data_IF_404962062951
#
_entry.id   IF_404962062951
#
_cell.length_a   1.000
_cell.length_b   1.000
_cell.length_c   1.000
_cell.angle_alpha   90.00
_cell.angle_beta   90.00
_cell.angle_gamma   90.00
#
_symmetry.space_group_name_H-M   'P 1'
#
loop_
_entity.id
_entity.type
_entity.pdbx_description
1 polymer ?
#
# COMPACT_ATOMS: atom_id res chain seq x y z
N UNK A 1 30.92 43.73 4.16
CA UNK A 1 29.40 42.95 4.46
C UNK A 1 29.92 41.67 3.73
N UNK A 2 29.87 40.79 4.14
CA UNK A 2 30.12 39.45 3.13
C UNK A 2 29.24 38.92 2.42
N UNK A 3 29.75 38.49 1.03
CA UNK A 3 28.08 38.41 0.54
C UNK A 3 27.40 37.36 0.70
N UNK A 4 26.03 37.12 0.81
CA UNK A 4 24.76 35.99 1.25
C UNK A 4 25.72 34.83 0.81
N UNK A 5 25.41 33.44 1.50
CA UNK A 5 26.61 32.58 1.05
C UNK A 5 25.42 31.58 -0.03
N UNK A 6 26.16 31.33 -1.28
CA UNK A 6 25.44 31.08 -2.33
C UNK A 6 24.21 30.54 -1.85
N UNK A 7 22.91 30.25 -2.99
CA UNK A 7 22.02 29.51 -2.78
C UNK A 7 22.19 28.12 -3.40
N UNK A 8 21.72 27.02 -2.60
CA UNK A 8 21.66 25.85 -3.35
C UNK A 8 21.58 25.91 -4.48
N UNK A 9 22.77 24.60 -5.36
CA UNK A 9 22.64 24.42 -6.49
C UNK A 9 21.35 23.95 -7.20
N UNK A 10 20.71 23.89 -8.12
CA UNK A 10 19.74 23.00 -8.80
C UNK A 10 19.57 21.48 -8.52
N UNK A 11 21.02 20.55 -8.42
CA UNK A 11 21.08 19.19 -7.79
C UNK A 11 20.89 19.32 -6.46
N UNK A 12 21.36 19.86 -5.43
CA UNK A 12 21.26 20.22 -4.10
C UNK A 12 19.99 20.43 -3.76
N UNK A 13 18.68 21.42 -4.51
CA UNK A 13 17.55 21.49 -4.06
C UNK A 13 16.51 20.38 -4.76
N UNK A 14 16.68 19.40 -5.59
CA UNK A 14 16.21 18.56 -6.44
C UNK A 14 16.56 17.72 -5.13
N UNK A 15 17.23 17.01 -4.79
CA UNK A 15 18.19 15.82 -3.41
C UNK A 15 17.55 16.40 -2.33
N UNK A 16 17.33 17.64 -1.90
CA UNK A 16 16.65 18.09 -0.61
C UNK A 16 15.53 17.82 -1.01
N UNK A 17 14.63 17.61 -2.36
CA UNK A 17 13.06 17.86 -1.93
C UNK A 17 13.07 16.16 -3.00
N UNK A 18 13.45 15.18 -3.10
CA UNK A 18 13.61 13.79 -3.98
C UNK A 18 14.03 12.74 -3.51
N UNK A 19 15.27 13.36 -2.46
CA UNK A 19 16.51 12.65 -2.13
C UNK A 19 15.68 10.70 -1.41
N UNK A 20 15.04 11.18 -0.18
CA UNK A 20 14.06 10.23 -0.04
C UNK A 20 12.99 9.64 -0.88
N UNK A 21 12.64 9.98 -2.07
CA UNK A 21 12.34 9.56 -3.06
C UNK A 21 12.83 8.26 -3.78
N UNK A 22 13.91 9.15 -4.11
CA UNK A 22 15.21 8.17 -4.91
C UNK A 22 15.32 6.99 -4.04
N UNK A 23 16.04 7.33 -3.26
CA UNK A 23 16.44 6.11 -2.17
C UNK A 23 15.40 5.31 -2.16
N UNK A 24 13.96 5.19 -1.57
CA UNK A 24 13.24 4.33 -1.86
C UNK A 24 12.78 3.79 -3.01
N UNK A 25 12.93 4.14 -4.18
CA UNK A 25 12.95 4.30 -5.46
C UNK A 25 14.04 3.04 -5.79
N UNK A 26 15.32 3.33 -6.15
CA UNK A 26 16.21 2.47 -6.06
C UNK A 26 16.42 1.30 -5.01
N UNK A 27 16.01 1.05 -3.57
CA UNK A 27 15.52 -0.16 -3.05
C UNK A 27 14.74 -1.09 -3.93
N UNK A 28 13.44 -0.18 -4.38
CA UNK A 28 12.03 -1.10 -4.73
C UNK A 28 12.75 -1.50 -6.52
N UNK A 29 13.59 -0.21 -7.04
CA UNK A 29 13.78 -0.74 -8.29
C UNK A 29 15.16 -2.21 -8.35
N UNK A 30 15.72 -2.65 -7.73
CA UNK A 30 16.66 -3.18 -7.29
C UNK A 30 16.19 -4.71 -6.80
N UNK A 31 14.65 -4.50 -6.25
CA UNK A 31 14.00 -5.72 -5.72
C UNK A 31 13.89 -6.09 -7.30
N UNK A 32 12.74 -5.14 -7.92
CA UNK A 32 12.58 -5.62 -8.97
C UNK A 32 13.08 -6.17 -10.20
N UNK A 33 14.54 -5.77 -10.24
CA UNK A 33 15.57 -6.44 -11.32
C UNK A 33 16.07 -7.64 -10.72
N UNK A 34 16.80 -7.76 -9.18
CA UNK A 34 17.15 -9.12 -8.42
C UNK A 34 15.98 -10.35 -8.76
N UNK A 35 14.93 -9.99 -8.69
CA UNK A 35 13.51 -10.96 -8.51
C UNK A 35 12.81 -11.06 -9.49
N UNK A 36 13.06 -10.97 -10.71
CA UNK A 36 12.12 -10.65 -12.16
C UNK A 36 11.32 -11.65 -12.04
N UNK A 37 10.99 -13.19 -11.59
CA UNK A 37 9.89 -14.07 -11.53
C UNK A 37 8.76 -13.68 -10.69
N UNK A 38 7.78 -14.03 -10.88
CA UNK A 38 6.54 -13.83 -10.82
C UNK A 38 6.05 -14.70 -9.77
N UNK A 39 5.25 -14.76 -9.06
CA UNK A 39 4.55 -15.63 -7.95
C UNK A 39 3.51 -16.41 -8.45
N UNK A 40 2.49 -17.63 -8.69
CA UNK A 40 1.28 -17.69 -9.27
C UNK A 40 0.40 -16.76 -8.89
N UNK A 41 0.33 -16.42 -7.68
CA UNK A 41 -0.88 -14.98 -7.08
C UNK A 41 -0.43 -13.74 -8.36
N UNK A 42 0.48 -13.52 -8.66
CA UNK A 42 0.64 -12.46 -9.33
C UNK A 42 0.08 -12.56 -11.15
N UNK A 43 0.03 -13.73 -11.83
CA UNK A 43 -0.49 -14.33 -12.67
C UNK A 43 -1.75 -13.77 -13.26
N UNK A 44 -3.00 -13.58 -12.78
CA UNK A 44 -3.77 -12.69 -13.22
C UNK A 44 -3.32 -11.26 -13.58
N UNK A 45 -3.11 -10.63 -13.01
CA UNK A 45 -2.75 -9.11 -13.03
C UNK A 45 -1.28 -8.85 -14.57
N UNK A 46 -0.37 -10.09 -14.08
CA UNK A 46 1.03 -9.94 -14.89
C UNK A 46 0.42 -10.41 -16.45
N UNK A 47 -0.43 -11.69 -17.00
CA UNK A 47 -0.95 -11.45 -18.03
C UNK A 47 -2.04 -10.49 -18.48
N UNK A 48 -2.77 -10.02 -17.71
CA UNK A 48 -4.02 -8.95 -18.15
C UNK A 48 -3.37 -7.81 -18.54
N UNK A 49 -2.11 -7.27 -17.82
CA UNK A 49 -1.09 -6.02 -18.52
C UNK A 49 -0.57 -6.65 -19.68
N UNK A 50 0.07 -8.38 -19.62
CA UNK A 50 0.51 -8.46 -21.50
C UNK A 50 -0.34 -7.91 -22.26
N UNK A 51 -1.82 -9.10 -21.69
CA UNK A 51 -2.73 -8.85 -22.91
C UNK A 51 -3.12 -7.51 -23.30
N UNK A 52 -3.41 -6.45 -22.60
CA UNK A 52 -3.95 -5.47 -22.88
C UNK A 52 -2.98 -4.53 -23.75
N UNK A 53 -1.70 -4.88 -23.28
CA UNK A 53 -0.42 -4.33 -24.57
C UNK A 53 -0.14 -4.90 -25.84
N UNK A 54 -0.02 -6.16 -25.54
CA UNK A 54 0.45 -6.70 -27.05
C UNK A 54 -1.04 -7.45 -27.78
N UNK A 55 -2.03 -7.71 -27.28
CA UNK A 55 -3.11 -8.30 -27.60
C UNK A 55 -4.26 -7.34 -27.67
N UNK A 56 -4.39 -5.89 -27.31
CA UNK A 56 -5.45 -4.63 -27.12
C UNK A 56 -6.64 -4.72 -27.41
N UNK A 57 -7.40 -4.95 -28.50
CA UNK A 57 -8.94 -4.85 -28.58
C UNK A 57 -9.08 -6.81 -28.76
N UNK A 58 -8.50 -7.40 -29.41
CA UNK A 58 -8.62 -9.05 -29.65
C UNK A 58 -8.77 -9.56 -27.89
N UNK A 59 -10.04 -9.49 -27.20
CA UNK A 59 -10.27 -9.96 -25.97
C UNK A 59 -10.17 -11.55 -26.18
N UNK A 60 -10.48 -12.16 -27.28
CA UNK A 60 -10.39 -13.72 -27.75
C UNK A 60 -8.96 -14.54 -27.49
N UNK A 61 -8.28 -13.28 -27.47
CA UNK A 61 -6.46 -13.86 -27.83
C UNK A 61 -5.77 -14.14 -25.86
N UNK A 62 -7.04 -13.42 -24.76
CA UNK A 62 -6.48 -12.88 -23.79
C UNK A 62 -6.25 -14.56 -22.84
N UNK A 63 -5.26 -14.07 -22.23
CA UNK A 63 -4.80 -15.52 -21.10
C UNK A 63 -6.05 -15.77 -20.23
N UNK A 64 -7.15 -14.75 -19.90
CA UNK A 64 -8.17 -15.51 -18.38
C UNK A 64 -9.38 -16.21 -18.78
N UNK A 65 -9.32 -16.26 -20.65
CA UNK A 65 -10.23 -16.86 -20.90
C UNK A 65 -10.34 -18.70 -21.27
N UNK A 66 -9.31 -18.58 -21.27
CA UNK A 66 -7.92 -20.14 -21.27
C UNK A 66 -7.98 -20.63 -19.72
N UNK A 67 -7.44 -19.43 -18.82
CA UNK A 67 -6.82 -20.10 -17.65
C UNK A 67 -7.66 -19.02 -16.66
N UNK A 68 -8.84 -18.74 -16.66
CA UNK A 68 -9.35 -18.01 -15.69
C UNK A 68 -9.33 -17.97 -14.09
N UNK A 69 -8.82 -19.12 -13.85
CA UNK A 69 -8.63 -18.86 -12.30
C UNK A 69 -9.64 -19.57 -11.40
N UNK A 70 -9.64 -19.64 -10.08
CA UNK A 70 -10.76 -19.87 -9.18
C UNK A 70 -11.67 -18.80 -9.11
N UNK A 71 -11.48 -17.56 -8.98
CA UNK A 71 -12.28 -16.59 -9.07
C UNK A 71 -11.84 -15.24 -9.80
N UNK A 72 -12.47 -14.66 -10.28
CA UNK A 72 -12.63 -13.76 -11.31
C UNK A 72 -11.64 -12.44 -10.82
N UNK A 73 -11.01 -11.64 -11.50
CA UNK A 73 -10.21 -10.48 -10.66
C UNK A 73 -10.74 -9.05 -11.72
N UNK A 74 -10.72 -8.18 -11.17
CA UNK A 74 -10.81 -6.96 -11.95
C UNK A 74 -9.67 -6.55 -12.71
N UNK A 75 -9.93 -6.10 -13.98
CA UNK A 75 -8.84 -5.50 -15.10
C UNK A 75 -8.17 -3.87 -14.95
N UNK A 76 -9.15 -3.23 -13.69
CA UNK A 76 -9.23 -1.58 -13.64
C UNK A 76 -7.97 -1.50 -13.33
N UNK A 77 -7.03 -2.22 -12.14
CA UNK A 77 -5.74 -1.83 -11.96
C UNK A 77 -4.68 -2.63 -13.02
N UNK A 78 -4.73 -3.52 -13.82
CA UNK A 78 -4.46 -3.91 -15.18
C UNK A 78 -4.53 -2.89 -15.94
N UNK A 79 -4.98 -2.19 -16.57
CA UNK A 79 -5.66 -1.60 -17.48
C UNK A 79 -4.50 0.03 -16.90
N UNK A 80 -4.68 0.59 -15.84
CA UNK A 80 -4.20 1.87 -15.69
C UNK A 80 -2.92 1.59 -15.36
N UNK A 81 -1.98 0.00 -15.36
CA UNK A 81 -0.48 0.67 -15.32
C UNK A 81 0.11 -0.21 -16.69
N UNK A 82 -1.37 -0.90 -17.58
CA UNK A 82 -0.55 -0.71 -18.91
C UNK A 82 -0.71 0.55 -19.61
N UNK A 83 -1.75 1.43 -19.50
CA UNK A 83 -1.93 3.05 -19.86
C UNK A 83 0.27 3.42 -19.73
N UNK A 84 -0.23 3.38 -17.98
CA UNK A 84 0.83 4.61 -18.24
C UNK A 84 2.18 3.96 -18.35
N UNK A 85 2.71 2.27 -18.91
CA UNK A 85 3.41 2.22 -19.01
C UNK A 85 3.76 1.62 -20.49
N UNK A 86 2.64 2.03 -21.45
CA UNK A 86 3.02 2.24 -22.86
C UNK A 86 3.98 2.59 -23.16
N UNK A 87 4.37 4.14 -23.00
CA UNK A 87 5.47 4.45 -23.85
C UNK A 87 6.13 3.71 -23.86
N UNK A 88 7.14 3.42 -22.63
CA UNK A 88 7.89 2.80 -22.67
C UNK A 88 7.87 1.20 -23.34
N UNK A 89 6.83 0.62 -22.93
CA UNK A 89 6.39 -0.87 -23.57
C UNK A 89 6.56 -0.26 -25.47
N UNK A 90 5.98 0.42 -25.95
CA UNK A 90 6.00 0.63 -27.60
C UNK A 90 7.67 0.89 -28.07
N UNK A 91 8.58 1.82 -27.14
CA UNK A 91 10.19 1.79 -27.19
C UNK A 91 10.62 0.32 -27.07
N UNK A 92 10.06 -0.81 -26.65
CA UNK A 92 10.46 -1.54 -26.21
C UNK A 92 10.52 -2.47 -27.59
N UNK A 93 8.89 -2.66 -27.62
CA UNK A 93 8.47 -3.57 -29.56
C UNK A 93 9.12 -2.71 -30.27
N UNK A 94 9.55 -1.49 -30.45
CA UNK A 94 10.26 -0.96 -31.88
C UNK A 94 11.58 -1.67 -31.56
N UNK A 95 12.44 -1.69 -30.36
CA UNK A 95 13.93 -1.65 -30.50
C UNK A 95 13.65 -3.90 -30.38
N UNK A 96 12.58 -4.23 -30.52
CA UNK A 96 12.67 -5.63 -30.65
C UNK A 96 12.84 -6.58 -29.50
N UNK A 97 12.86 -5.76 -28.30
CA UNK A 97 13.50 -6.19 -26.78
C UNK A 97 12.72 -7.43 -26.09
N UNK A 98 13.23 -8.46 -25.82
CA UNK A 98 11.99 -9.52 -24.97
C UNK A 98 11.54 -9.20 -24.41
N UNK A 99 10.08 -10.29 -24.22
CA UNK A 99 9.04 -9.74 -23.13
C UNK A 99 9.44 -9.35 -21.72
N UNK A 100 10.78 -10.35 -21.45
CA UNK A 100 10.74 -9.97 -20.13
C UNK A 100 11.15 -8.25 -19.57
N UNK A 101 11.50 -7.53 -20.34
CA UNK A 101 11.68 -6.07 -20.13
C UNK A 101 10.36 -5.49 -20.02
N UNK A 102 9.50 -5.79 -21.01
CA UNK A 102 8.11 -5.23 -20.29
C UNK A 102 7.57 -5.70 -19.51
N UNK A 103 7.64 -6.37 -18.69
CA UNK A 103 7.39 -7.18 -17.52
C UNK A 103 8.23 -6.00 -16.76
N UNK A 104 9.20 -6.24 -16.69
CA UNK A 104 10.20 -5.22 -15.39
C UNK A 104 9.46 -3.85 -15.66
N UNK A 105 9.18 -3.25 -16.76
CA UNK A 105 8.72 -2.02 -17.16
C UNK A 105 7.20 -1.98 -16.63
N UNK A 106 6.20 -2.45 -16.45
CA UNK A 106 4.98 -2.43 -16.30
C UNK A 106 5.19 -2.67 -14.27
N UNK A 107 5.90 -3.00 -13.88
CA UNK A 107 6.04 -3.55 -12.40
C UNK A 107 7.02 -2.26 -11.90
N UNK A 108 7.91 -1.83 -12.64
CA UNK A 108 8.79 0.05 -12.44
C UNK A 108 8.03 0.69 -12.12
N UNK A 109 6.48 0.71 -13.31
CA UNK A 109 5.31 1.77 -13.40
C UNK A 109 4.59 1.22 -12.02
N UNK A 110 4.11 0.17 -11.75
CA UNK A 110 3.23 -0.15 -10.55
C UNK A 110 4.18 0.32 -9.13
N UNK A 111 5.62 0.14 -8.98
CA UNK A 111 6.21 0.70 -7.91
C UNK A 111 5.91 2.29 -7.86
N UNK A 112 6.31 2.51 -9.09
CA UNK A 112 6.40 4.04 -8.83
C UNK A 112 5.06 5.22 -8.51
N UNK A 113 4.16 3.78 -8.96
CA UNK A 113 2.26 4.54 -8.64
C UNK A 113 2.38 4.39 -6.90
N UNK A 114 2.65 3.36 -6.45
CA UNK A 114 2.88 2.90 -4.96
C UNK A 114 3.96 3.85 -4.76
N UNK A 115 4.89 4.54 -5.02
CA UNK A 115 6.09 4.99 -3.91
C UNK A 115 5.35 6.22 -3.66
N UNK A 116 4.72 6.96 -4.94
CA UNK A 116 4.59 8.36 -5.03
C UNK A 116 3.22 8.57 -4.28
N UNK A 117 2.20 7.33 -4.44
CA UNK A 117 1.03 7.54 -2.98
C UNK A 117 1.55 7.76 -1.72
N UNK A 118 2.48 7.13 -1.29
CA UNK A 118 3.51 6.80 -0.26
C UNK A 118 4.09 8.26 -0.07
N UNK A 119 4.84 9.03 -1.19
CA UNK A 119 5.14 10.23 -0.97
C UNK A 119 4.04 11.07 -0.05
N UNK A 120 3.21 11.35 -1.27
CA UNK A 120 1.68 12.11 -0.91
C UNK A 120 1.56 11.82 0.87
N UNK A 121 1.55 10.22 1.49
CA UNK A 121 1.36 10.26 2.55
C UNK A 121 2.49 10.79 3.86
N UNK A 122 4.06 10.19 3.39
CA UNK A 122 5.05 10.92 4.21
C UNK A 122 5.18 12.70 4.07
N UNK A 123 5.19 13.18 3.56
CA UNK A 123 5.02 14.80 2.91
C UNK A 123 3.57 15.19 4.52
N UNK A 124 2.74 14.43 4.49
CA UNK A 124 1.76 14.61 5.54
C UNK A 124 1.99 14.34 6.90
N UNK A 125 2.83 13.35 7.20
CA UNK A 125 3.81 13.13 8.62
C UNK A 125 4.75 13.79 8.87
N UNK A 126 5.16 14.52 7.33
CA UNK A 126 6.38 15.83 7.64
C UNK A 126 5.68 16.77 8.60
N UNK A 127 4.46 17.21 7.74
CA UNK A 127 3.65 18.03 8.29
C UNK A 127 3.74 18.23 9.15
N UNK A 128 2.55 17.43 9.89
CA UNK A 128 1.94 17.22 10.98
C UNK A 128 2.94 17.16 12.19
N UNK A 129 4.27 15.88 12.46
CA UNK A 129 4.91 15.27 12.97
C UNK A 129 6.21 16.25 13.03
N UNK A 130 6.38 17.11 12.08
CA UNK A 130 8.01 17.30 11.25
C UNK A 130 9.00 16.62 11.17
N UNK A 131 9.75 17.14 10.30
CA UNK A 131 11.29 16.65 9.94
C UNK A 131 12.15 15.00 10.30
N UNK A 132 12.26 15.06 11.45
CA UNK A 132 13.01 13.59 12.46
C UNK A 132 11.80 12.74 12.02
N UNK A 133 11.09 12.88 12.33
CA UNK A 133 9.87 11.80 12.01
C UNK A 133 9.73 11.28 10.83
N UNK A 134 9.50 12.54 10.10
CA UNK A 134 9.61 11.78 7.87
C UNK A 134 11.15 11.20 8.13
N UNK A 135 12.19 11.53 8.49
CA UNK A 135 13.21 10.72 7.95
C UNK A 135 13.28 9.51 9.02
N UNK A 136 12.55 8.88 9.72
CA UNK A 136 12.79 7.65 10.74
C UNK A 136 11.69 7.08 10.04
N UNK A 137 10.39 7.17 9.44
CA UNK A 137 9.55 6.63 8.85
C UNK A 137 10.38 6.34 7.52
N UNK A 138 11.04 7.56 6.38
CA UNK A 138 11.54 7.03 5.83
C UNK A 138 13.13 5.60 5.82
N UNK A 139 13.72 5.83 6.46
CA UNK A 139 14.58 5.11 7.18
C UNK A 139 13.83 3.22 7.76
N UNK A 140 13.02 3.46 8.24
CA UNK A 140 12.14 2.31 8.84
C UNK A 140 11.52 1.62 7.61
N UNK A 141 11.07 2.03 6.50
CA UNK A 141 10.64 1.77 5.41
C UNK A 141 12.12 1.01 4.72
N UNK A 142 12.56 1.89 4.32
CA UNK A 142 14.08 1.56 3.59
C UNK A 142 14.51 0.37 4.23
N UNK A 143 14.63 -0.21 5.50
CA UNK A 143 15.02 -1.29 6.02
C UNK A 143 14.12 -2.62 6.39
N UNK A 144 13.12 -2.43 5.89
CA UNK A 144 12.20 -3.19 5.79
C UNK A 144 11.83 -3.91 4.79
N UNK A 145 12.09 -5.23 4.35
CA UNK A 145 11.95 -5.98 3.03
C UNK A 145 10.51 -5.98 2.37
N UNK A 146 9.37 -5.94 3.39
CA UNK A 146 8.37 -6.26 2.53
C UNK A 146 7.58 -4.92 2.15
N UNK A 147 7.86 -3.98 2.72
CA UNK A 147 7.15 -3.01 1.98
C UNK A 147 7.72 -2.49 0.34
N UNK A 148 8.69 -2.50 0.53
CA UNK A 148 9.61 -2.49 -1.37
C UNK A 148 9.80 -3.30 -1.93
N UNK A 149 9.73 -4.41 -1.68
CA UNK A 149 9.63 -5.52 -2.18
C UNK A 149 8.43 -5.76 -2.57
N UNK A 150 7.04 -5.43 -2.19
CA UNK A 150 5.78 -5.82 -2.64
C UNK A 150 5.24 -4.83 -3.73
N UNK A 151 6.26 -3.40 -3.05
CA UNK A 151 5.12 -2.38 -4.17
C UNK A 151 5.73 -2.44 -5.43
N UNK A 152 6.48 -3.13 -5.74
CA UNK A 152 6.53 -3.34 -7.44
C UNK A 152 6.13 -4.66 -8.38
N UNK A 153 5.63 -5.63 -7.50
CA UNK A 153 4.67 -6.65 -7.71
C UNK A 153 3.00 -6.76 -7.67
N UNK A 154 2.09 -7.12 -8.93
CA UNK A 154 1.18 -7.02 -9.30
C UNK A 154 0.10 -7.68 -8.98
N UNK A 155 0.19 -7.71 -7.57
CA UNK A 155 -1.18 -8.34 -6.28
C UNK A 155 -2.28 -7.24 -6.44
N UNK A 156 -3.41 -8.35 -6.16
CA UNK A 156 -4.50 -6.81 -6.18
C UNK A 156 -3.93 -5.91 -4.23
N UNK A 157 -3.57 -6.57 -3.54
CA UNK A 157 -3.33 -5.87 -2.32
C UNK A 157 -2.30 -4.95 -2.74
N UNK A 158 -1.37 -4.63 -3.58
CA UNK A 158 -0.46 -3.66 -3.61
C UNK A 158 -0.90 -2.26 -4.32
N UNK A 159 -2.19 -3.22 -5.64
CA UNK A 159 -3.02 -2.09 -5.91
C UNK A 159 -3.84 -1.06 -5.03
N UNK A 160 -4.63 -1.57 -4.08
CA UNK A 160 -5.00 -1.35 -3.25
C UNK A 160 -4.22 -0.45 -2.53
N UNK A 161 -3.04 -1.03 -1.57
CA UNK A 161 -2.07 0.22 -1.54
C UNK A 161 -2.00 1.23 -1.44
N UNK A 162 -1.91 1.45 -2.76
CA UNK A 162 -1.62 2.62 -3.29
C UNK A 162 -2.87 3.61 -2.83
N UNK A 163 -3.86 3.28 -2.66
CA UNK A 163 -5.67 3.96 -2.43
C UNK A 163 -5.56 4.00 -1.03
N UNK A 164 -4.93 3.73 -0.15
CA UNK A 164 -4.86 3.32 1.40
C UNK A 164 -3.98 4.14 1.44
N UNK A 165 -2.61 4.57 0.93
CA UNK A 165 -1.94 5.55 0.94
C UNK A 165 -2.21 6.85 0.84
N UNK A 166 -2.74 6.57 -0.21
CA UNK A 166 -3.71 8.26 -0.71
C UNK A 166 -5.01 8.40 0.31
N UNK A 167 -5.37 7.63 1.17
CA UNK A 167 -6.42 7.55 2.11
C UNK A 167 -6.09 8.06 3.28
N UNK A 168 -4.46 7.41 3.64
CA UNK A 168 -3.62 8.02 4.45
C UNK A 168 -3.06 9.48 4.63
N UNK A 169 -2.63 9.57 3.21
CA UNK A 169 -2.53 11.28 3.18
C UNK A 169 -3.90 11.78 3.52
N UNK A 170 -5.06 11.86 2.87
CA UNK A 170 -6.18 12.81 3.37
C UNK A 170 -6.64 12.58 4.40
N UNK A 171 -6.57 11.61 5.30
CA UNK A 171 -6.94 11.82 7.08
C UNK A 171 -5.86 12.16 7.54
N UNK A 172 -4.87 13.14 7.18
CA UNK A 172 -3.37 13.39 7.90
C UNK A 172 -4.23 15.04 7.45
N UNK A 173 -4.18 15.30 5.85
CA UNK A 173 -4.90 16.36 5.82
C UNK A 173 -5.89 17.22 6.31
N UNK A 174 -7.02 16.48 7.03
CA UNK A 174 -8.43 16.51 7.55
C UNK A 174 -8.91 16.18 6.12
N UNK A 175 -9.00 15.88 4.94
CA UNK A 175 -10.29 15.45 4.43
C UNK A 175 -10.81 13.97 4.45
N UNK A 176 -11.83 13.87 5.47
CA UNK A 176 -12.22 12.68 5.78
C UNK A 176 -13.57 11.88 4.39
N UNK A 177 -13.95 12.90 3.22
CA UNK A 177 -14.83 12.41 2.41
C UNK A 177 -13.67 12.03 1.32
N UNK A 178 -12.77 12.58 0.92
CA UNK A 178 -11.72 11.99 0.21
C UNK A 178 -11.13 10.78 0.86
N UNK A 179 -10.94 10.82 2.19
CA UNK A 179 -10.46 9.17 2.74
C UNK A 179 -11.31 8.05 2.90
N UNK A 180 -12.83 8.34 2.77
CA UNK A 180 -13.78 7.58 2.88
C UNK A 180 -13.64 6.79 1.19
N UNK A 181 -13.85 8.12 0.18
CA UNK A 181 -13.68 7.74 -0.74
C UNK A 181 -12.60 6.62 -1.99
N UNK A 182 -11.54 7.14 -1.12
CA UNK A 182 -10.20 6.33 -1.76
C UNK A 182 -10.31 5.05 -0.64
N UNK A 183 -10.78 4.61 0.07
CA UNK A 183 -11.16 3.14 0.65
C UNK A 183 -12.30 2.48 0.23
N UNK A 184 -13.13 3.56 0.04
CA UNK A 184 -14.22 2.64 -0.48
C UNK A 184 -13.77 2.16 -1.75
N UNK A 185 -12.80 2.69 -3.02
CA UNK A 185 -12.70 2.42 -4.29
C UNK A 185 -11.70 1.13 -3.88
N UNK A 186 -10.58 1.15 -3.02
CA UNK A 186 -9.79 0.00 -2.72
C UNK A 186 -10.14 -1.21 -2.42
N UNK A 187 -11.99 -1.00 -1.41
CA UNK A 187 -12.60 -2.23 -0.91
C UNK A 187 -13.47 -2.93 -1.92
N UNK A 188 -14.03 -1.90 -3.00
CA UNK A 188 -15.15 -2.21 -4.14
C UNK A 188 -14.39 -3.00 -5.29
N UNK A 189 -13.40 -2.36 -5.78
CA UNK A 189 -12.65 -2.88 -7.30
C UNK A 189 -11.69 -3.83 -6.60
N UNK A 190 -10.86 -3.63 -5.31
CA UNK A 190 -9.70 -4.31 -5.79
C UNK A 190 -9.49 -5.31 -4.69
N UNK A 191 -10.09 -4.95 -4.08
CA UNK A 191 -10.21 -6.08 -2.54
C UNK A 191 -11.13 -5.65 -1.21
N UNK A 192 -12.15 -6.63 -1.59
CA UNK A 192 -13.30 -6.44 -0.32
C UNK A 192 -12.92 -6.59 0.98
N UNK A 193 -11.55 -7.55 1.12
CA UNK A 193 -11.09 -7.60 2.88
C UNK A 193 -10.88 -5.41 3.22
N UNK A 194 -10.72 -5.18 2.32
CA UNK A 194 -10.85 -3.34 2.62
C UNK A 194 -11.41 -2.67 3.47
N UNK A 195 -12.77 -3.65 3.37
CA UNK A 195 -13.96 -3.29 3.79
C UNK A 195 -13.71 -3.20 5.28
N UNK A 196 -12.70 -4.09 5.93
CA UNK A 196 -12.46 -3.88 7.44
C UNK A 196 -11.49 -2.53 8.35
N UNK A 197 -11.19 -2.46 7.25
CA UNK A 197 -10.11 -0.80 7.23
C UNK A 197 -10.80 0.21 7.18
N UNK A 198 -11.92 0.04 5.98
CA UNK A 198 -12.81 1.36 6.18
C UNK A 198 -13.98 1.48 7.18
N UNK A 199 -14.35 0.28 7.37
CA UNK A 199 -15.30 -0.07 8.62
C UNK A 199 -14.72 0.74 9.94
N UNK A 200 -13.43 0.23 10.22
CA UNK A 200 -12.80 0.69 11.64
C UNK A 200 -12.14 2.22 11.60
N UNK A 201 -11.59 2.77 10.86
CA UNK A 201 -11.54 4.30 9.97
C UNK A 201 -12.73 5.01 10.21
N UNK A 202 -14.17 4.35 9.31
CA UNK A 202 -15.13 5.02 9.55
C UNK A 202 -15.83 5.41 11.01
N UNK A 203 -16.06 4.41 11.55
CA UNK A 203 -16.16 4.60 13.32
C UNK A 203 -15.44 4.93 13.66
N UNK A 204 -14.14 5.25 13.67
CA UNK A 204 -13.45 6.39 14.39
C UNK A 204 -13.42 7.31 14.11
N UNK A 205 -13.45 8.17 12.60
CA UNK A 205 -13.90 9.12 12.38
C UNK A 205 -15.98 9.83 12.74
N UNK A 206 -16.82 8.89 12.88
CA UNK A 206 -17.52 8.53 13.29
C UNK A 206 -17.85 9.44 14.93
N UNK A 207 -17.14 8.64 15.41
CA UNK A 207 -17.07 8.64 16.55
C UNK A 207 -15.48 10.02 17.54
N UNK A 208 -15.23 10.97 16.90
CA UNK A 208 -14.43 11.89 16.53
C UNK A 208 -15.25 13.23 16.49
N UNK A 209 -16.53 13.20 16.31
CA UNK A 209 -17.33 13.84 15.48
C UNK A 209 -17.28 14.58 13.95
N UNK A 210 -16.17 14.53 13.22
CA UNK A 210 -15.19 15.13 12.03
C UNK A 210 -16.55 15.66 11.10
N UNK A 211 -17.67 14.93 10.70
CA UNK A 211 -18.11 15.27 9.75
C UNK A 211 -19.89 14.74 10.42
N UNK A 212 -20.82 14.86 9.25
CA UNK A 212 -22.23 14.41 9.37
C UNK A 212 -22.63 12.99 9.30
N UNK A 213 -23.52 12.44 9.85
CA UNK A 213 -23.74 10.74 9.74
C UNK A 213 -23.80 10.72 8.20
N UNK A 214 -25.09 11.64 7.94
CA UNK A 214 -25.53 11.32 6.66
C UNK A 214 -24.97 12.03 5.31
N UNK A 215 -23.67 12.59 5.78
CA UNK A 215 -22.96 12.88 4.32
C UNK A 215 -21.71 11.91 4.28
N UNK A 216 -21.72 11.20 5.28
CA UNK A 216 -21.03 9.86 5.42
C UNK A 216 -21.42 9.03 4.75
N UNK A 217 -22.65 8.79 4.93
CA UNK A 217 -24.01 7.45 4.23
C UNK A 217 -24.08 7.70 2.97
N UNK A 218 -24.62 9.57 2.60
CA UNK A 218 -24.26 9.99 1.24
C UNK A 218 -23.10 9.44 0.40
N UNK A 219 -22.11 9.68 0.89
CA UNK A 219 -20.53 9.40 0.43
C UNK A 219 -20.58 8.30 -0.15
N UNK A 220 -20.38 7.83 0.73
CA UNK A 220 -20.27 5.98 1.06
C UNK A 220 -20.99 5.39 -0.28
N UNK A 221 -22.61 5.47 0.04
CA UNK A 221 -23.08 4.66 -1.03
C UNK A 221 -23.12 5.49 -2.51
N UNK A 222 -22.76 6.84 -2.40
CA UNK A 222 -22.59 7.23 -3.72
C UNK A 222 -21.20 6.64 -4.51
N UNK A 223 -20.20 6.80 -3.92
CA UNK A 223 -19.24 6.47 -4.55
C UNK A 223 -18.91 4.77 -4.47
N UNK A 224 -19.52 4.09 -3.71
CA UNK A 224 -19.86 2.43 -3.67
C UNK A 224 -20.63 2.35 -5.71
N UNK A 225 -21.66 3.06 -5.57
CA UNK A 225 -22.64 2.61 -6.66
C UNK A 225 -22.11 3.33 -8.18
N UNK A 226 -20.94 4.07 -8.02
CA UNK A 226 -20.34 4.51 -9.04
C UNK A 226 -19.21 3.51 -9.08
N UNK A 227 -18.66 2.73 -8.37
CA UNK A 227 -17.27 2.38 -8.22
C UNK A 227 -17.79 0.90 -8.72
N UNK A 228 -19.14 0.19 -8.35
CA UNK A 228 -19.87 -0.94 -8.70
C UNK A 228 -20.11 -0.76 -10.15
N UNK A 229 -20.88 0.33 -10.63
CA UNK A 229 -21.26 0.33 -11.54
C UNK A 229 -19.70 0.72 -12.84
N UNK A 230 -18.83 1.19 -12.65
CA UNK A 230 -17.62 1.37 -13.34
C UNK A 230 -16.53 0.17 -13.31
N UNK A 231 -16.65 -0.95 -12.14
CA UNK A 231 -16.03 -2.06 -12.30
C UNK A 231 -16.87 -3.38 -12.56
N UNK A 232 -18.48 -2.88 -12.95
CA UNK A 232 -19.37 -4.11 -13.41
C UNK A 232 -18.92 -3.65 -15.22
N UNK A 233 -19.36 -2.63 -15.51
CA UNK A 233 -18.83 -2.21 -16.88
C UNK A 233 -17.87 -2.59 -17.44
N UNK A 234 -16.39 -2.39 -16.58
CA UNK A 234 -15.30 -2.63 -17.07
C UNK A 234 -14.98 -4.44 -17.52
N UNK A 235 -15.23 -4.83 -16.31
CA UNK A 235 -14.70 -6.57 -15.86
C UNK A 235 -15.75 -7.00 -16.63
N UNK A 236 -17.02 -6.49 -16.85
CA UNK A 236 -17.89 -7.29 -17.78
C UNK A 236 -17.50 -7.84 -18.85
N UNK A 237 -17.31 -6.72 -19.84
CA UNK A 237 -16.27 -6.74 -21.14
C UNK A 237 -14.82 -7.23 -21.56
N UNK A 238 -14.37 -7.49 -20.18
CA UNK A 238 -13.01 -7.92 -20.40
C UNK A 238 -13.64 -9.35 -19.94
N UNK A 239 -14.49 -10.31 -19.09
CA UNK A 239 -14.56 -10.99 -18.74
C UNK A 239 -15.86 -11.95 -19.47
N UNK A 240 -16.63 -11.27 -20.75
CA UNK A 240 -17.45 -11.74 -21.71
C UNK A 240 -18.94 -12.00 -20.99
N UNK A 241 -18.94 -11.55 -19.87
CA UNK A 241 -20.19 -11.92 -18.96
C UNK A 241 -20.27 -10.60 -17.48
N UNK A 242 -21.83 -10.53 -17.35
CA UNK A 242 -22.07 -9.69 -16.89
C UNK A 242 -21.33 -10.07 -15.34
N UNK A 243 -20.34 -9.39 -14.74
CA UNK A 243 -20.06 -10.10 -13.58
C UNK A 243 -19.49 -8.46 -12.36
N UNK A 244 -19.26 -8.74 -10.79
CA UNK A 244 -18.68 -8.05 -10.18
C UNK A 244 -17.58 -8.82 -9.60
N UNK A 245 -16.27 -8.88 -10.17
CA UNK A 245 -15.11 -9.60 -9.53
C UNK A 245 -14.77 -9.41 -7.58
N UNK A 246 -14.85 -8.75 -7.35
CA UNK A 246 -14.79 -8.52 -5.61
C UNK A 246 -16.12 -9.12 -5.49
N UNK A 247 -17.13 -9.24 -5.95
CA UNK A 247 -18.52 -9.49 -5.17
C UNK A 247 -18.39 -11.42 -5.25
N UNK A 248 -17.94 -11.92 -6.41
CA UNK A 248 -17.62 -13.19 -6.71
C UNK A 248 -16.63 -13.63 -5.47
N UNK A 249 -15.29 -13.31 -5.24
CA UNK A 249 -14.25 -13.19 -4.49
C UNK A 249 -15.33 -13.36 -3.02
N UNK A 250 -15.70 -12.38 -2.19
CA UNK A 250 -16.40 -12.31 -1.18
C UNK A 250 -17.10 -13.30 -0.79
N UNK A 251 -17.92 -13.63 -2.19
CA UNK A 251 -19.20 -15.10 -1.88
C UNK A 251 -18.65 -16.23 -1.96
N UNK A 252 -17.61 -16.50 -2.93
CA UNK A 252 -16.53 -17.39 -2.51
C UNK A 252 -16.00 -17.44 -1.62
N UNK A 253 -15.18 -16.63 -0.82
CA UNK A 253 -14.38 -16.70 0.51
C UNK A 253 -15.15 -16.86 1.68
N UNK A 254 -16.34 -15.74 1.85
CA UNK A 254 -16.85 -15.80 3.11
C UNK A 254 -18.33 -16.68 3.40
N UNK A 255 -18.97 -16.55 2.48
CA UNK A 255 -20.02 -17.51 2.23
C UNK A 255 -19.95 -18.85 2.26
N UNK A 256 -18.87 -19.20 0.96
CA UNK A 256 -19.30 -20.48 0.67
C UNK A 256 -18.06 -21.07 1.78
N UNK A 257 -17.06 -20.28 2.72
CA UNK A 257 -16.35 -20.62 3.50
C UNK A 257 -15.05 -21.47 3.17
N UNK A 258 -14.93 -21.09 1.93
CA UNK A 258 -13.75 -22.03 0.60
C UNK A 258 -12.57 -21.21 1.10
N UNK A 259 -12.35 -20.62 2.22
CA UNK A 259 -10.78 -19.64 2.60
C UNK A 259 -10.03 -20.37 3.43
N UNK A 260 -10.80 -21.21 4.04
CA UNK A 260 -9.89 -22.56 4.66
C UNK A 260 -8.72 -23.36 3.78
N UNK A 261 -9.48 -23.77 2.34
CA UNK A 261 -9.04 -24.71 1.46
C UNK A 261 -7.70 -24.27 1.45
N UNK A 262 -6.99 -22.70 1.76
CA UNK A 262 -5.76 -22.63 1.01
C UNK A 262 -5.06 -22.47 2.55
N UNK A 263 -5.06 -23.40 2.84
CA UNK A 263 -4.18 -23.39 4.57
C UNK A 263 -4.78 -22.71 5.99
N UNK A 264 -4.59 -22.99 7.25
CA UNK A 264 -5.33 -22.17 8.28
C UNK A 264 -3.90 -22.06 8.96
N UNK A 265 -4.26 -20.23 9.81
CA UNK A 265 -2.76 -20.17 10.56
C UNK A 265 -3.46 -19.44 11.85
N UNK A 266 -3.50 -20.12 13.14
CA UNK A 266 -3.88 -19.24 14.60
C UNK A 266 -4.43 -18.26 14.53
N UNK A 267 -5.54 -17.47 15.23
CA UNK A 267 -5.88 -16.22 15.46
C UNK A 267 -4.60 -15.30 15.76
N UNK A 268 -3.67 -15.70 16.44
CA UNK A 268 -2.60 -14.71 17.04
C UNK A 268 -1.29 -14.73 16.07
N UNK A 269 -1.39 -15.50 14.85
CA UNK A 269 -0.75 -15.10 13.95
C UNK A 269 0.04 -14.24 13.27
N UNK A 270 -0.95 -13.16 13.32
CA UNK A 270 -0.38 -11.78 12.57
C UNK A 270 0.61 -11.25 13.66
N UNK A 271 0.40 -11.38 14.73
CA UNK A 271 1.13 -10.71 16.29
C UNK A 271 2.22 -11.18 16.22
N UNK A 272 2.08 -12.33 16.00
CA UNK A 272 3.59 -13.25 16.57
C UNK A 272 4.35 -13.40 15.39
N UNK A 273 4.23 -13.63 14.40
CA UNK A 273 4.72 -13.76 12.98
C UNK A 273 4.87 -12.97 12.11
N UNK A 274 3.57 -12.20 11.07
CA UNK A 274 3.66 -11.47 10.26
C UNK A 274 4.44 -10.42 10.48
N UNK A 275 3.41 -9.80 11.40
CA UNK A 275 4.12 -7.99 12.13
C UNK A 275 5.32 -7.79 12.49
N UNK A 276 6.01 -8.98 13.43
CA UNK A 276 7.20 -8.91 13.57
C UNK A 276 8.58 -9.17 12.57
N UNK A 277 8.03 -10.07 11.60
CA UNK A 277 8.80 -10.20 10.50
C UNK A 277 8.68 -9.07 9.51
N UNK A 278 7.79 -8.25 9.09
CA UNK A 278 7.05 -7.20 8.45
C UNK A 278 7.85 -6.11 8.96
N UNK A 279 7.42 -5.65 10.03
CA UNK A 279 8.24 -4.57 10.90
C UNK A 279 9.52 -4.48 11.32
N UNK A 280 10.01 -5.22 12.06
CA UNK A 280 11.37 -5.93 12.65
C UNK A 280 11.12 -4.62 13.77
N UNK A 281 12.75 -3.95 13.99
CA UNK A 281 12.52 -3.15 14.96
C UNK A 281 11.18 -1.88 15.15
N UNK A 282 10.71 -1.82 13.84
CA UNK A 282 9.55 -0.87 14.11
C UNK A 282 8.17 -1.40 14.88
N UNK A 283 8.07 -2.95 15.50
CA UNK A 283 7.20 -3.76 15.64
C UNK A 283 7.22 -3.36 16.97
N UNK A 284 8.20 -3.28 17.76
CA UNK A 284 8.43 -2.53 19.31
C UNK A 284 7.80 -1.20 19.91
N UNK A 285 8.69 -0.64 18.59
CA UNK A 285 8.91 1.01 18.49
C UNK A 285 7.28 1.26 18.60
N UNK A 286 6.71 0.93 17.38
CA UNK A 286 4.85 1.36 17.15
C UNK A 286 3.82 1.36 18.56
N UNK A 287 4.43 0.51 19.79
CA UNK A 287 3.44 0.81 20.40
C UNK A 287 4.29 1.48 21.67
N UNK A 288 5.51 1.57 21.51
CA UNK A 288 6.25 2.77 22.02
C UNK A 288 5.87 4.52 21.80
N UNK A 289 5.45 3.95 20.47
CA UNK A 289 5.16 5.58 19.68
C UNK A 289 3.95 5.84 20.29
N UNK A 290 2.83 4.90 20.09
CA UNK A 290 1.05 5.19 20.52
C UNK A 290 1.21 5.79 22.33
N UNK A 291 2.15 4.51 23.11
CA UNK A 291 2.53 5.63 24.52
C UNK A 291 2.89 6.61 24.46
N UNK A 292 4.00 7.23 23.95
CA UNK A 292 4.98 8.24 24.09
C UNK A 292 3.85 9.72 23.45
N UNK A 293 3.46 9.40 22.26
CA UNK A 293 2.37 10.58 21.62
C UNK A 293 1.28 10.41 21.78
N UNK A 294 0.48 10.57 22.47
CA UNK A 294 -1.40 10.47 22.39
C UNK A 294 -1.77 11.15 21.21
N UNK A 295 -1.10 11.94 20.44
CA UNK A 295 -2.11 12.07 19.04
C UNK A 295 -1.53 11.31 17.70
N UNK A 296 -1.08 10.34 17.86
CA UNK A 296 -1.00 9.09 16.88
C UNK A 296 -1.94 7.85 16.77
N UNK A 297 -2.79 8.06 18.80
CA UNK A 297 -3.39 6.69 19.20
C UNK A 297 -4.73 7.12 18.04
N UNK A 298 -5.78 8.02 17.64
CA UNK A 298 -6.68 8.13 16.81
C UNK A 298 -6.57 7.59 15.67
N UNK A 299 -4.96 7.39 14.94
CA UNK A 299 -5.06 6.87 13.65
C UNK A 299 -4.93 5.40 13.68
N UNK A 300 -3.45 5.07 15.08
CA UNK A 300 -3.22 3.78 15.02
C UNK A 300 -3.93 2.79 15.14
N UNK A 301 -4.91 2.71 16.43
CA UNK A 301 -5.60 2.26 17.02
C UNK A 301 -6.88 1.58 16.10
N UNK A 302 -7.77 2.56 14.83
CA UNK A 302 -8.58 2.04 13.53
C UNK A 302 -7.66 0.62 13.00
N UNK A 303 -6.14 1.06 12.72
CA UNK A 303 -5.58 0.32 11.93
C UNK A 303 -5.12 -1.26 12.42
N UNK A 304 -5.08 -1.05 13.68
CA UNK A 304 -4.74 -2.42 14.69
C UNK A 304 -5.83 -3.15 15.14
N UNK A 305 -7.07 -2.55 15.05
CA UNK A 305 -8.56 -2.88 15.00
C UNK A 305 -8.70 -3.64 13.83
N UNK A 306 -8.14 -3.08 12.76
CA UNK A 306 -7.91 -3.97 11.79
C UNK A 306 -7.58 -5.27 11.34
N UNK A 307 -6.68 -5.03 11.70
CA UNK A 307 -5.43 -6.19 12.16
C UNK A 307 -5.75 -7.22 13.16
N UNK A 308 -6.50 -6.89 14.43
CA UNK A 308 -7.73 -8.08 15.20
C UNK A 308 -8.32 -8.22 14.46
N UNK A 309 -9.41 -8.01 13.29
CA UNK A 309 -10.81 -8.19 12.82
C UNK A 309 -10.57 -9.09 11.76
N UNK A 310 -9.18 -8.95 11.05
CA UNK A 310 -8.74 -9.63 10.06
C UNK A 310 -7.71 -10.83 10.91
N UNK A 311 -7.52 -11.07 12.05
CA UNK A 311 -7.27 -12.03 12.71
C UNK A 311 -8.00 -13.15 12.70
N UNK A 312 -9.39 -12.82 12.67
CA UNK A 312 -9.93 -13.87 13.41
C UNK A 312 -10.76 -14.45 11.61
N UNK A 313 -10.00 -13.95 10.88
CA UNK A 313 -10.05 -15.04 9.42
C UNK A 313 -9.38 -16.35 9.90
N UNK A 314 -9.33 -17.73 9.22
CA UNK A 314 -8.73 -19.16 9.27
C UNK A 314 -7.50 -18.86 8.15
N UNK A 315 -7.92 -18.40 7.26
CA UNK A 315 -6.37 -17.95 6.10
C UNK A 315 -5.70 -16.94 6.19
N UNK A 316 -4.72 -16.96 6.05
CA UNK A 316 -3.34 -15.86 6.91
C UNK A 316 -2.69 -15.44 5.60
N UNK A 317 -2.41 -14.57 4.95
CA UNK A 317 -1.23 -14.24 4.62
C UNK A 317 -0.42 -12.93 5.08
N UNK A 318 0.94 -12.41 4.91
CA UNK A 318 1.27 -11.26 5.27
C UNK A 318 0.78 -10.21 4.31
N UNK A 319 0.54 -10.52 3.29
CA UNK A 319 -0.03 -9.16 1.82
C UNK A 319 -1.18 -8.58 2.37
N UNK A 320 -1.95 -9.37 3.06
CA UNK A 320 -3.46 -8.93 3.41
C UNK A 320 -3.24 -7.94 4.77
N UNK A 321 -2.59 -7.74 4.95
CA UNK A 321 -1.98 -6.91 6.04
C UNK A 321 -1.50 -5.26 5.90
N UNK A 322 -0.50 -5.74 4.51
CA UNK A 322 0.07 -4.80 3.99
C UNK A 322 -0.22 -3.37 4.17
N UNK A 323 -1.39 -3.33 4.44
CA UNK A 323 -2.19 -1.31 4.49
C UNK A 323 -1.91 -0.99 5.88
N UNK A 324 -1.91 -1.72 6.60
CA UNK A 324 -1.37 -1.44 8.29
C UNK A 324 0.03 -0.70 8.19
N UNK A 325 0.94 -1.61 7.71
CA UNK A 325 2.33 -1.53 7.97
C UNK A 325 2.63 0.14 7.91
N UNK A 326 2.07 1.02 6.59
CA UNK A 326 2.99 2.65 6.26
C UNK A 326 2.18 3.57 7.52
N UNK A 327 0.86 3.35 8.35
CA UNK A 327 0.63 3.81 10.04
C UNK A 327 1.34 3.15 10.92
N UNK A 328 1.24 2.28 11.02
CA UNK A 328 2.54 1.54 12.56
C UNK A 328 3.61 1.91 11.97
N UNK A 329 3.91 2.46 10.97
CA UNK A 329 5.66 2.95 10.92
C UNK A 329 5.34 4.70 11.25
N UNK A 330 4.60 5.20 11.26
CA UNK A 330 4.53 6.69 11.51
C UNK A 330 4.10 6.55 12.91
N UNK A 331 3.71 5.34 13.87
CA UNK A 331 3.89 5.45 15.14
C UNK A 331 5.38 5.04 15.60
N UNK A 332 6.41 4.01 15.16
CA UNK A 332 7.48 3.84 15.55
C UNK A 332 8.57 4.81 15.04
N UNK A 333 7.96 5.64 14.04
CA UNK A 333 9.17 6.93 13.48
C UNK A 333 8.26 7.88 14.69
N UNK A 334 7.59 8.26 15.55
CA UNK A 334 7.43 9.50 16.61
C UNK A 334 8.18 8.59 17.84
N UNK A 335 8.08 6.81 18.12
CA UNK A 335 9.09 6.62 19.17
C UNK A 335 10.98 6.69 18.57
N UNK A 336 11.03 6.73 18.04
CA UNK A 336 12.53 6.89 17.29
C UNK A 336 12.82 8.08 17.36
N UNK A 337 12.25 9.37 16.74
CA UNK A 337 12.36 10.51 17.15
C UNK A 337 12.35 11.24 18.09
N UNK A 338 11.35 10.68 19.37
CA UNK A 338 11.91 10.42 20.74
C UNK A 338 12.94 10.48 21.31
N UNK A 339 13.63 9.31 20.98
CA UNK A 339 14.60 8.64 21.40
C UNK A 339 15.82 9.58 21.23
N UNK A 340 15.45 9.68 19.95
CA UNK A 340 16.46 10.76 18.99
C UNK A 340 16.91 11.70 19.80
N UNK A 341 15.83 12.52 19.98
CA UNK A 341 16.09 13.68 20.70
C UNK A 341 16.29 14.22 21.56
N UNK A 342 16.32 12.98 22.84
CA UNK A 342 16.65 12.75 23.74
C UNK A 342 17.65 12.14 24.46
N UNK A 343 18.39 11.94 23.04
CA UNK A 343 19.66 10.80 23.27
C UNK A 343 20.89 11.35 24.48
N UNK A 344 20.60 12.80 25.06
CA UNK A 344 21.90 12.97 25.76
C UNK A 344 21.32 13.15 27.27
N UNK A 345 19.90 12.45 27.30
CA UNK A 345 19.99 12.71 28.53
C UNK A 345 19.84 11.00 29.04
N UNK A 346 20.38 11.27 30.46
CA UNK A 346 20.87 9.78 30.92
C UNK A 346 19.51 8.73 30.99
N UNK A 347 20.37 7.64 31.26
CA UNK A 347 18.94 6.25 30.74
C UNK A 347 18.77 6.50 29.25
N UNK A 348 17.85 7.58 28.57
CA UNK A 348 17.51 7.50 26.99
C UNK A 348 19.32 7.43 25.85
N UNK A 349 20.34 7.46 26.23
CA UNK A 349 21.29 7.29 25.25
C UNK A 349 20.94 6.03 25.31
N UNK A 350 21.03 5.09 26.44
CA UNK A 350 20.90 3.47 26.08
C UNK A 350 20.11 3.15 25.32
N UNK A 351 18.76 3.27 25.25
CA UNK A 351 17.56 3.41 24.74
C UNK A 351 17.88 3.66 23.20
N UNK A 352 18.35 4.79 23.07
CA UNK A 352 19.11 5.81 21.34
C UNK A 352 19.82 4.60 20.92
N UNK A 353 21.04 4.06 21.73
CA UNK A 353 21.84 3.13 21.51
C UNK A 353 21.50 1.43 20.82
N UNK A 354 20.59 1.02 22.12
CA UNK A 354 19.67 -0.35 21.87
C UNK A 354 18.81 0.11 20.16
N UNK A 355 18.24 1.22 20.00
CA UNK A 355 17.57 1.79 18.36
C UNK A 355 18.68 1.19 17.84
N UNK A 356 19.10 1.65 17.69
CA UNK A 356 20.38 1.99 16.22
C UNK A 356 21.09 0.28 16.10
N UNK A 357 21.44 -0.21 17.41
CA UNK A 357 21.74 -1.86 17.06
C UNK A 357 20.34 -2.68 16.45
N UNK A 358 19.37 -2.33 17.21
CA UNK A 358 18.31 -2.48 16.41
C UNK A 358 17.94 -2.83 14.70
N UNK A 359 18.64 -1.60 14.32
CA UNK A 359 18.24 -1.22 13.29
C UNK A 359 18.95 -2.53 12.04
N UNK A 360 20.21 -2.34 12.96
CA UNK A 360 21.26 -3.72 12.20
C UNK A 360 21.09 -5.10 12.09
N UNK A 361 20.27 -5.08 12.92
CA UNK A 361 19.88 -6.66 13.04
C UNK A 361 18.62 -6.68 12.24
N UNK A 362 18.71 -7.54 10.91
CA UNK A 362 17.54 -7.88 9.82
C UNK A 362 17.00 -9.20 10.61
#
# INVERSE_FOLDING_TARGET
MAPPPPGPTPAARLLREYGWDLMLGSIAAFYAVMVPYTKVEESFNVQAMHDILYHNHHIDKYDHLEFPGVVPRTFIGALVIAILSLPAVLIMRVFQFPKIYSLLAVRLVLGCVNLTTLRLFRVEVKRKFGRHVEAFFVLLTAIQFHALFYSTRPLPNILALALVNLAYSFWFKGNYLCTLQALIIAAVVFRCDMILLLGTIGVALLLSRSFSLMEAVKCCISTALLCIGFTVLVDSIMWQRILWPEFEVFWFNSVLNRSSEWGTHSIHWYFTSALPRSMLVAYPLCLVGALLDRRIVPYVLPVTLFVVLYSKLPHKELRFIIAAVPMLNVSASLAASRLYNNRKKSGWNFLYVLMLGAFLVR
#
